data_IF_094869124647
#
_entry.id   IF_094869124647
#
_cell.length_a   1.000
_cell.length_b   1.000
_cell.length_c   1.000
_cell.angle_alpha   90.00
_cell.angle_beta   90.00
_cell.angle_gamma   90.00
#
_symmetry.space_group_name_H-M   'P 1'
#
loop_
_entity.id
_entity.type
_entity.pdbx_description
1 polymer ?
#
# COMPACT_ATOMS: atom_id res chain seq x y z
N UNK A 1 33.67 -35.50 75.33
CA UNK A 1 33.59 -33.83 75.31
C UNK A 1 32.97 -33.94 73.75
N UNK A 2 31.72 -33.35 73.67
CA UNK A 2 30.44 -33.31 72.63
C UNK A 2 30.70 -32.13 72.17
N UNK A 3 30.70 -32.40 70.74
CA UNK A 3 30.33 -31.44 69.45
C UNK A 3 29.74 -31.77 69.11
N UNK A 4 28.38 -31.30 68.83
CA UNK A 4 27.23 -31.43 68.05
C UNK A 4 26.59 -30.86 66.49
N UNK A 5 26.39 -31.75 65.72
CA UNK A 5 26.53 -31.75 64.41
C UNK A 5 24.86 -31.47 64.68
N UNK A 6 24.59 -30.33 63.83
CA UNK A 6 23.34 -29.81 63.48
C UNK A 6 23.26 -29.13 62.22
N UNK A 7 22.79 -30.60 61.15
CA UNK A 7 22.52 -29.86 60.18
C UNK A 7 21.70 -29.09 59.71
N UNK A 8 21.56 -27.99 59.20
CA UNK A 8 21.37 -26.62 58.73
C UNK A 8 20.57 -27.33 57.61
N UNK A 9 18.80 -26.97 58.11
CA UNK A 9 17.91 -26.95 57.54
C UNK A 9 17.44 -26.24 56.38
N UNK A 10 17.64 -26.76 55.05
CA UNK A 10 17.60 -25.67 53.83
C UNK A 10 16.03 -25.16 53.65
N UNK A 11 15.78 -24.32 54.64
CA UNK A 11 14.49 -23.54 54.28
C UNK A 11 14.29 -23.00 52.25
N UNK A 12 14.90 -23.64 51.48
CA UNK A 12 14.91 -23.26 50.16
C UNK A 12 13.55 -23.40 49.00
N UNK A 13 12.96 -24.78 49.56
CA UNK A 13 12.32 -25.12 48.68
C UNK A 13 10.66 -24.25 48.85
N UNK A 14 10.13 -23.26 49.50
CA UNK A 14 8.74 -22.78 49.46
C UNK A 14 9.36 -21.15 48.72
N UNK A 15 10.39 -20.44 49.23
CA UNK A 15 10.89 -19.62 48.62
C UNK A 15 11.27 -19.61 47.31
N UNK A 16 11.68 -20.32 46.44
CA UNK A 16 11.91 -21.17 45.40
C UNK A 16 10.75 -21.52 44.69
N UNK A 17 9.69 -21.84 45.65
CA UNK A 17 8.22 -21.90 44.83
C UNK A 17 7.43 -20.68 44.38
N UNK A 18 7.63 -19.83 45.76
CA UNK A 18 7.07 -18.46 45.49
C UNK A 18 7.81 -17.71 44.70
N UNK A 19 8.93 -17.57 44.02
CA UNK A 19 9.84 -16.68 42.87
C UNK A 19 9.28 -17.95 41.90
N UNK A 20 9.32 -18.79 41.48
CA UNK A 20 8.40 -18.98 40.32
C UNK A 20 6.91 -18.93 39.58
N UNK A 21 6.16 -18.59 40.77
CA UNK A 21 5.35 -18.76 40.67
C UNK A 21 4.69 -16.91 40.33
N UNK A 22 5.83 -15.83 41.09
CA UNK A 22 5.82 -14.72 40.59
C UNK A 22 6.39 -14.33 39.74
N UNK A 23 7.36 -15.14 38.91
CA UNK A 23 7.89 -15.33 38.01
C UNK A 23 6.89 -15.20 36.50
N UNK A 24 6.03 -16.66 36.57
CA UNK A 24 5.14 -17.01 35.63
C UNK A 24 4.52 -16.11 35.74
N UNK A 25 3.10 -15.21 36.91
CA UNK A 25 2.73 -14.45 36.90
C UNK A 25 3.11 -12.93 36.19
N UNK A 26 4.58 -12.29 36.84
CA UNK A 26 5.06 -11.64 35.73
C UNK A 26 4.85 -11.75 34.07
N UNK A 27 5.13 -12.77 33.95
CA UNK A 27 5.38 -13.31 32.61
C UNK A 27 4.46 -13.36 31.66
N UNK A 28 2.93 -13.85 32.58
CA UNK A 28 1.79 -13.62 32.29
C UNK A 28 1.02 -12.14 32.09
N UNK A 29 1.41 -11.21 33.23
CA UNK A 29 1.13 -9.86 32.94
C UNK A 29 1.98 -8.91 31.49
N UNK A 30 3.34 -9.74 31.60
CA UNK A 30 3.92 -8.69 30.30
C UNK A 30 3.59 -9.45 29.10
N UNK A 31 3.42 -10.69 28.73
CA UNK A 31 2.37 -11.41 27.63
C UNK A 31 1.35 -10.79 27.37
N UNK A 32 0.72 -10.25 28.25
CA UNK A 32 -0.75 -9.80 27.80
C UNK A 32 -0.72 -8.44 27.20
N UNK A 33 0.06 -7.61 27.96
CA UNK A 33 0.71 -6.60 26.77
C UNK A 33 1.08 -6.17 25.85
N UNK A 34 2.20 -6.75 25.70
CA UNK A 34 3.25 -7.31 24.85
C UNK A 34 3.05 -7.71 23.59
N UNK A 35 1.96 -8.75 23.52
CA UNK A 35 0.93 -9.70 22.32
C UNK A 35 -0.34 -8.87 21.48
N UNK A 36 -1.00 -8.24 22.36
CA UNK A 36 -1.68 -7.24 21.85
C UNK A 36 -0.92 -5.54 20.59
N UNK A 37 -0.19 -5.28 21.55
CA UNK A 37 0.92 -4.01 21.32
C UNK A 37 1.82 -4.65 19.91
N UNK A 38 2.01 -6.18 19.96
CA UNK A 38 2.72 -6.42 18.87
C UNK A 38 2.25 -6.62 17.39
N UNK A 39 0.48 -6.87 18.09
CA UNK A 39 -0.74 -7.61 16.94
C UNK A 39 -1.15 -6.05 15.81
N UNK A 40 -1.24 -5.00 17.08
CA UNK A 40 -1.06 -3.47 16.39
C UNK A 40 -0.64 -2.77 16.08
N UNK A 41 1.28 -3.06 16.07
CA UNK A 41 1.91 -2.15 15.39
C UNK A 41 1.91 -3.14 13.62
N UNK A 42 1.77 -4.38 13.51
CA UNK A 42 1.34 -4.93 12.07
C UNK A 42 0.12 -4.64 11.62
N UNK A 43 -0.69 -4.46 12.43
CA UNK A 43 -1.65 -3.67 11.48
C UNK A 43 -1.95 -2.19 10.63
N UNK A 44 -1.06 -1.77 11.62
CA UNK A 44 -0.57 -0.09 11.22
C UNK A 44 0.41 -0.44 10.17
N UNK A 45 1.34 -1.31 10.01
CA UNK A 45 1.98 -1.51 8.90
C UNK A 45 1.58 -2.02 7.29
N UNK A 46 0.10 -2.68 7.66
CA UNK A 46 -0.76 -2.85 6.62
C UNK A 46 -2.18 -2.46 6.73
N UNK A 47 -2.33 -1.42 7.48
CA UNK A 47 -3.09 -0.29 6.82
C UNK A 47 -2.17 1.09 6.01
N UNK A 48 -1.35 1.31 6.38
CA UNK A 48 -0.08 2.40 6.04
C UNK A 48 -0.13 1.60 4.53
N UNK A 49 0.28 0.13 4.07
CA UNK A 49 0.35 0.27 2.91
C UNK A 49 -0.66 -0.18 1.95
N UNK A 50 -1.76 -0.49 2.66
CA UNK A 50 -2.96 -0.52 1.86
C UNK A 50 -4.08 0.58 1.48
N UNK A 51 -3.22 2.06 2.52
CA UNK A 51 -3.48 3.26 1.90
C UNK A 51 -2.82 3.81 0.81
N UNK A 52 -1.47 3.46 1.17
CA UNK A 52 -0.42 4.03 -0.05
C UNK A 52 -0.63 3.39 -1.90
N UNK A 53 -1.42 2.16 -1.47
CA UNK A 53 -1.69 1.57 -2.49
C UNK A 53 -2.84 1.70 -3.45
N UNK A 54 -3.85 2.64 -2.18
CA UNK A 54 -5.28 3.28 -2.57
C UNK A 54 -4.96 4.86 -3.57
N UNK A 55 -3.83 5.59 -2.41
CA UNK A 55 -3.22 6.65 -2.98
C UNK A 55 -3.11 6.54 -4.19
N UNK A 56 -1.98 5.86 -4.83
CA UNK A 56 -1.56 5.82 -6.41
C UNK A 56 -2.35 5.43 -7.27
N UNK A 57 -3.00 4.45 -6.90
CA UNK A 57 -4.32 4.01 -7.56
C UNK A 57 -5.44 5.33 -8.22
N UNK A 58 -5.56 6.05 -6.58
CA UNK A 58 -6.61 7.36 -6.84
C UNK A 58 -6.00 8.48 -7.77
N UNK A 59 -4.21 8.57 -7.45
CA UNK A 59 -3.74 9.24 -8.42
C UNK A 59 -3.47 9.05 -9.74
N UNK A 60 -3.07 7.69 -10.21
CA UNK A 60 -3.25 7.64 -11.48
C UNK A 60 -4.47 7.87 -11.90
N UNK A 61 -5.83 7.24 -11.10
CA UNK A 61 -7.19 7.69 -12.07
C UNK A 61 -7.39 9.63 -12.40
N UNK A 62 -7.00 10.15 -11.03
CA UNK A 62 -7.30 11.44 -11.09
C UNK A 62 -6.65 11.78 -12.11
N UNK A 63 -5.13 11.53 -12.52
CA UNK A 63 -4.42 12.52 -13.51
C UNK A 63 -5.27 12.33 -14.80
N UNK A 64 -5.84 10.93 -15.00
CA UNK A 64 -6.20 11.03 -16.45
C UNK A 64 -8.04 11.29 -16.40
N UNK A 65 -8.62 11.62 -15.07
CA UNK A 65 -9.60 12.30 -15.23
C UNK A 65 -9.57 13.86 -15.47
N UNK A 66 -8.34 14.47 -15.00
CA UNK A 66 -7.89 16.07 -14.96
C UNK A 66 -7.64 15.98 -16.74
N UNK A 67 -6.89 15.46 -17.33
CA UNK A 67 -6.84 15.04 -18.68
C UNK A 67 -7.86 15.66 -19.44
N UNK A 68 -9.05 14.29 -19.50
CA UNK A 68 -10.32 14.30 -19.94
C UNK A 68 -10.86 15.86 -19.57
N UNK A 69 -11.14 16.24 -18.44
CA UNK A 69 -11.78 17.38 -18.12
C UNK A 69 -10.62 18.66 -18.65
N UNK A 70 -9.72 19.10 -18.54
CA UNK A 70 -8.95 19.99 -19.21
C UNK A 70 -9.11 20.03 -20.57
N UNK A 71 -9.06 18.63 -21.28
CA UNK A 71 -8.77 18.86 -22.66
C UNK A 71 -10.37 19.06 -23.41
N UNK A 72 -11.59 18.94 -22.46
CA UNK A 72 -12.77 19.39 -22.92
C UNK A 72 -13.02 20.84 -22.50
N UNK A 73 -12.22 21.07 -21.86
CA UNK A 73 -12.11 22.31 -21.68
C UNK A 73 -11.25 23.62 -22.30
N UNK A 74 -10.51 23.10 -23.29
CA UNK A 74 -9.99 23.38 -24.02
C UNK A 74 -8.69 23.88 -24.10
N UNK A 75 -7.95 23.36 -22.51
CA UNK A 75 -7.01 23.72 -22.00
C UNK A 75 -5.79 22.78 -21.93
N UNK A 76 -5.26 22.56 -23.34
CA UNK A 76 -4.58 21.72 -23.92
C UNK A 76 -3.79 21.53 -23.40
N UNK A 77 -2.81 22.43 -23.11
CA UNK A 77 -1.19 21.89 -22.08
C UNK A 77 -1.34 21.67 -21.01
N UNK A 78 -2.55 22.36 -19.96
CA UNK A 78 -2.82 21.58 -18.87
C UNK A 78 -2.99 19.80 -18.77
N UNK A 79 -3.78 19.86 -20.33
CA UNK A 79 -4.72 18.31 -20.39
C UNK A 79 -3.67 17.53 -20.85
N UNK A 80 -1.94 18.18 -21.73
CA UNK A 80 -0.88 17.82 -21.50
C UNK A 80 -0.17 16.97 -20.93
N UNK A 81 -0.04 18.17 -19.95
CA UNK A 81 0.70 17.33 -18.57
C UNK A 81 0.10 16.30 -17.74
N UNK A 82 -0.97 16.28 -17.28
CA UNK A 82 -2.17 15.60 -16.32
C UNK A 82 -2.13 14.01 -17.52
N UNK A 83 -2.25 14.45 -18.93
CA UNK A 83 -2.10 12.89 -19.18
C UNK A 83 -0.35 12.25 -19.58
N UNK A 84 0.34 13.20 -19.28
CA UNK A 84 1.89 13.00 -19.51
C UNK A 84 2.20 11.94 -17.87
N UNK A 85 1.36 12.56 -17.15
CA UNK A 85 1.54 12.26 -15.57
C UNK A 85 0.94 10.53 -15.38
N UNK A 86 0.07 10.61 -15.89
CA UNK A 86 -1.30 9.38 -15.85
C UNK A 86 -0.02 8.58 -16.58
N UNK A 87 0.80 8.20 -17.97
CA UNK A 87 1.28 7.40 -18.76
C UNK A 87 2.39 6.74 -17.27
N UNK A 88 3.19 7.85 -17.16
CA UNK A 88 4.34 7.64 -16.39
C UNK A 88 4.23 7.42 -14.90
N UNK A 89 3.14 7.54 -14.42
CA UNK A 89 2.74 6.67 -12.66
C UNK A 89 1.90 5.49 -13.22
N UNK A 90 1.11 5.32 -14.10
CA UNK A 90 0.95 3.82 -14.74
C UNK A 90 2.46 3.30 -15.17
N UNK A 91 3.19 3.62 -16.35
CA UNK A 91 4.17 2.71 -16.58
C UNK A 91 4.99 2.63 -15.18
N UNK A 92 5.47 3.60 -14.21
CA UNK A 92 6.19 2.95 -12.70
C UNK A 92 5.58 2.20 -12.42
N UNK A 93 3.83 2.04 -12.00
CA UNK A 93 3.15 0.83 -11.26
C UNK A 93 3.25 -0.40 -11.57
N UNK A 94 3.12 -0.34 -13.59
CA UNK A 94 3.09 -2.05 -14.21
C UNK A 94 4.54 -2.31 -14.30
N UNK A 95 6.04 -1.46 -13.92
CA UNK A 95 7.06 -1.65 -13.77
C UNK A 95 7.69 -2.63 -12.44
N UNK A 96 6.81 -2.25 -11.41
CA UNK A 96 6.54 -2.86 -10.10
C UNK A 96 6.60 -3.86 -10.05
N UNK A 97 6.28 -4.89 -11.18
CA UNK A 97 5.55 -6.22 -11.00
C UNK A 97 4.96 -6.85 -10.41
N UNK A 98 5.82 -7.29 -9.44
CA UNK A 98 5.11 -8.32 -7.82
C UNK A 98 4.73 -7.33 -6.73
N UNK A 99 5.32 -5.89 -6.93
CA UNK A 99 5.14 -4.94 -5.83
C UNK A 99 3.77 -4.29 -6.29
N UNK A 100 3.67 -4.47 -7.63
CA UNK A 100 2.35 -3.76 -8.29
C UNK A 100 1.37 -3.69 -7.13
N UNK A 101 0.43 -2.51 -7.43
CA UNK A 101 -0.67 -1.92 -6.97
C UNK A 101 -2.09 -2.75 -7.39
N UNK A 102 -1.39 -3.05 -9.17
CA UNK A 102 -2.16 -4.02 -9.87
C UNK A 102 -1.95 -5.19 -10.00
N UNK A 103 -2.94 -6.21 -10.26
CA UNK A 103 -3.19 -7.56 -10.68
C UNK A 103 -2.47 -7.74 -11.82
N UNK A 104 -2.10 -9.04 -11.93
CA UNK A 104 -1.49 -9.47 -13.48
C UNK A 104 -2.24 -9.53 -14.36
N UNK A 105 -3.55 -9.46 -13.98
CA UNK A 105 -4.37 -8.97 -15.24
C UNK A 105 -4.97 -8.01 -15.45
N UNK A 106 -4.48 -6.91 -14.53
CA UNK A 106 -4.90 -5.57 -14.97
C UNK A 106 -3.87 -5.05 -15.45
N UNK A 107 -2.33 -5.41 -15.18
CA UNK A 107 -1.33 -5.17 -15.57
C UNK A 107 -1.47 -5.16 -17.06
N UNK A 108 -1.53 -6.60 -17.63
CA UNK A 108 -1.72 -6.78 -18.86
C UNK A 108 -3.39 -6.32 -19.72
N UNK A 109 -4.08 -6.14 -18.93
CA UNK A 109 -5.14 -5.24 -19.41
C UNK A 109 -4.70 -3.47 -19.60
N UNK A 110 -3.84 -3.00 -18.88
CA UNK A 110 -3.61 -1.55 -19.28
C UNK A 110 -2.14 -1.45 -20.12
N UNK A 111 -1.66 -2.57 -20.42
CA UNK A 111 -0.56 -2.42 -21.56
C UNK A 111 -0.83 -1.85 -23.38
N UNK A 112 -2.10 -2.50 -24.04
CA UNK A 112 -2.36 -2.15 -25.01
C UNK A 112 -3.12 -0.43 -24.64
N UNK A 113 -3.21 0.29 -23.54
CA UNK A 113 -3.76 1.71 -23.43
C UNK A 113 -2.33 2.54 -23.51
N UNK A 114 -0.91 1.91 -23.57
CA UNK A 114 0.31 3.03 -24.10
C UNK A 114 0.06 2.86 -25.68
N UNK A 115 -0.26 2.11 -26.17
CA UNK A 115 -0.14 2.42 -28.25
C UNK A 115 -0.95 4.13 -28.55
N UNK A 116 -1.78 4.29 -27.46
CA UNK A 116 -2.59 5.83 -27.61
C UNK A 116 -1.93 7.17 -27.14
N UNK A 117 -0.82 6.86 -25.99
CA UNK A 117 -0.23 7.74 -25.96
C UNK A 117 0.27 8.60 -26.98
N UNK A 118 1.25 8.43 -27.64
CA UNK A 118 1.84 9.47 -28.61
C UNK A 118 0.48 10.17 -29.55
N UNK A 119 -0.49 9.36 -30.17
CA UNK A 119 -1.68 9.90 -30.64
C UNK A 119 -1.91 11.04 -29.79
N UNK A 120 -2.63 10.78 -28.95
CA UNK A 120 -2.77 11.83 -27.49
C UNK A 120 -2.01 13.05 -27.05
N UNK A 121 -0.88 13.21 -27.11
CA UNK A 121 0.17 14.29 -26.62
C UNK A 121 0.08 14.86 -28.61
N UNK A 122 -0.17 14.21 -29.13
CA UNK A 122 0.39 15.00 -30.56
C UNK A 122 -1.08 15.65 -30.41
N UNK A 123 -2.26 14.98 -30.29
CA UNK A 123 -3.80 15.26 -30.58
C UNK A 123 -3.59 17.22 -29.67
N UNK A 124 -2.90 16.60 -28.30
CA UNK A 124 -2.90 18.10 -27.24
C UNK A 124 -2.05 19.08 -27.31
N UNK A 125 -1.17 18.41 -28.27
CA UNK A 125 0.04 19.67 -28.36
C UNK A 125 -0.40 19.97 -29.71
N UNK A 126 -1.45 19.73 -30.49
CA UNK A 126 -1.85 20.74 -31.48
C UNK A 126 -2.67 21.51 -31.36
N UNK A 127 -3.70 20.92 -29.94
CA UNK A 127 -4.74 21.85 -29.29
C UNK A 127 -5.89 21.12 -30.36
N UNK A 128 -5.81 20.05 -30.29
CA UNK A 128 -7.24 19.31 -31.58
C UNK A 128 -7.96 18.83 -30.72
N UNK A 129 -9.45 19.44 -30.56
CA UNK A 129 -10.39 18.97 -30.00
C UNK A 129 -11.27 17.38 -29.82
N UNK A 130 -10.91 16.93 -30.92
CA UNK A 130 -10.41 15.42 -31.04
C UNK A 130 -10.02 14.69 -29.80
N UNK A 131 -8.89 14.92 -29.02
CA UNK A 131 -7.95 14.91 -27.93
C UNK A 131 -9.22 14.32 -26.72
N UNK A 132 -9.85 15.34 -26.16
CA UNK A 132 -11.09 15.12 -25.33
C UNK A 132 -11.85 13.89 -25.28
N UNK A 133 -12.33 13.09 -26.60
CA UNK A 133 -12.64 12.07 -27.14
C UNK A 133 -12.08 10.96 -26.87
N UNK A 134 -10.59 11.17 -27.21
CA UNK A 134 -9.76 9.72 -27.09
C UNK A 134 -9.28 9.62 -25.63
N UNK A 135 -9.57 11.06 -24.86
CA UNK A 135 -8.72 10.71 -23.65
C UNK A 135 -10.46 10.13 -22.50
N UNK A 136 -11.60 10.34 -22.84
CA UNK A 136 -12.55 9.78 -22.57
C UNK A 136 -12.86 8.39 -23.04
N UNK A 137 -12.60 7.82 -24.26
CA UNK A 137 -12.21 6.39 -24.47
C UNK A 137 -11.51 5.88 -23.22
N UNK A 138 -10.20 6.23 -23.34
CA UNK A 138 -9.09 5.80 -22.57
C UNK A 138 -9.58 5.79 -21.20
N UNK A 139 -10.34 6.81 -20.81
CA UNK A 139 -10.61 6.60 -19.33
C UNK A 139 -11.71 5.91 -18.82
N UNK A 140 -12.26 5.16 -20.00
CA UNK A 140 -13.94 4.47 -19.67
C UNK A 140 -12.78 3.06 -19.93
N UNK A 141 -11.62 2.93 -20.84
CA UNK A 141 -11.27 1.49 -20.99
C UNK A 141 -10.52 1.11 -19.96
N UNK A 142 -9.78 2.13 -19.66
CA UNK A 142 -9.14 2.25 -17.85
C UNK A 142 -9.59 1.80 -17.06
N UNK A 143 -11.15 2.28 -16.25
CA UNK A 143 -12.20 2.02 -15.21
C UNK A 143 -12.90 0.24 -15.87
N UNK A 144 -12.80 0.19 -16.84
CA UNK A 144 -13.10 -1.59 -17.48
C UNK A 144 -12.05 -2.43 -16.73
N UNK A 145 -10.88 -2.20 -16.70
CA UNK A 145 -9.33 -2.85 -16.65
C UNK A 145 -9.46 -2.52 -15.24
N UNK A 146 -9.78 -1.76 -14.55
CA UNK A 146 -9.24 -1.93 -12.62
C UNK A 146 -10.55 -2.26 -12.10
N UNK A 147 -12.06 -2.67 -12.54
CA UNK A 147 -13.07 -3.23 -11.93
C UNK A 147 -13.35 -4.81 -12.53
N UNK A 148 -12.32 -5.19 -13.12
CA UNK A 148 -12.15 -6.53 -13.56
C UNK A 148 -11.65 -7.68 -12.66
#
# INVERSE_FOLDING_TARGET
MNKDSQPKQVKTSHWMRQITISAVLLLGIFLLGFVPMWLQSRDYASRLSTAERQLTLAGIKNSLATAVIDGRRGDYEPARLAASKFFNSLRAETDRGIDSTFSPAQIAGVQPLYSGRDEIITLLARGDPASADRLSEMYVSYLKIMNQ
#
